data_IF_050700321332
#
_entry.id   IF_050700321332
#
_cell.length_a   1.000
_cell.length_b   1.000
_cell.length_c   1.000
_cell.angle_alpha   90.00
_cell.angle_beta   90.00
_cell.angle_gamma   90.00
#
_symmetry.space_group_name_H-M   'P 1'
#
loop_
_entity.id
_entity.type
_entity.pdbx_description
1 polymer ?
#
# COMPACT_ATOMS: atom_id res chain seq x y z
N UNK A 1 31.65 21.55 -1.88
CA UNK A 1 30.35 21.83 -2.36
C UNK A 1 30.20 20.55 -3.65
N UNK A 2 30.66 21.06 -4.40
CA UNK A 2 30.89 19.75 -5.62
C UNK A 2 30.68 18.15 -4.95
N UNK A 3 31.66 18.12 -3.99
CA UNK A 3 31.78 16.85 -3.58
C UNK A 3 30.22 16.22 -2.91
N UNK A 4 29.65 17.18 -2.34
CA UNK A 4 28.01 16.46 -1.97
C UNK A 4 26.92 16.44 -2.55
N UNK A 5 27.32 17.34 -3.92
CA UNK A 5 26.84 16.28 -5.30
C UNK A 5 26.95 15.86 -5.95
N UNK A 6 28.07 14.91 -5.81
CA UNK A 6 28.69 14.13 -6.44
C UNK A 6 27.96 12.94 -5.62
N UNK A 7 28.38 12.79 -4.38
CA UNK A 7 27.59 11.99 -3.42
C UNK A 7 26.23 11.80 -3.33
N UNK A 8 25.83 12.60 -3.19
CA UNK A 8 23.90 13.04 -3.69
C UNK A 8 23.57 12.06 -4.59
N UNK A 9 24.15 12.46 -6.02
CA UNK A 9 23.89 11.83 -7.44
C UNK A 9 24.51 10.08 -7.00
N UNK A 10 25.44 10.20 -6.36
CA UNK A 10 25.66 8.56 -6.38
C UNK A 10 24.97 7.90 -5.85
N UNK A 11 24.33 8.54 -4.34
CA UNK A 11 23.07 7.90 -3.75
C UNK A 11 22.04 7.93 -4.58
N UNK A 12 20.97 8.84 -5.20
CA UNK A 12 20.21 8.47 -5.89
C UNK A 12 20.43 7.52 -6.99
N UNK A 13 21.17 7.21 -7.17
CA UNK A 13 21.44 6.19 -8.67
C UNK A 13 21.65 4.89 -8.01
N UNK A 14 22.35 4.81 -6.43
CA UNK A 14 22.11 3.28 -5.72
C UNK A 14 20.78 3.54 -5.46
N UNK A 15 19.74 4.09 -4.90
CA UNK A 15 18.30 4.39 -4.46
C UNK A 15 17.58 3.65 -5.44
N UNK A 16 17.72 4.62 -6.46
CA UNK A 16 16.96 3.69 -8.32
C UNK A 16 17.29 2.33 -8.56
N UNK A 17 18.89 2.37 -8.88
CA UNK A 17 19.05 0.36 -8.81
C UNK A 17 18.43 0.28 -7.87
N UNK A 18 18.03 0.25 -7.00
CA UNK A 18 17.77 -1.14 -5.49
C UNK A 18 16.57 -1.03 -5.72
N UNK A 19 15.77 0.42 -5.91
CA UNK A 19 14.16 0.51 -5.49
C UNK A 19 14.09 1.38 -6.87
N UNK A 20 13.89 0.70 -7.95
CA UNK A 20 13.20 0.94 -9.48
C UNK A 20 11.75 1.86 -9.50
N UNK A 21 11.94 2.83 -10.45
CA UNK A 21 10.66 3.52 -10.41
C UNK A 21 10.05 3.14 -11.55
N UNK A 22 8.58 3.16 -11.69
CA UNK A 22 8.07 2.62 -12.91
C UNK A 22 8.38 3.11 -14.04
N UNK A 23 9.19 3.83 -14.49
CA UNK A 23 9.91 5.11 -15.35
C UNK A 23 11.08 4.01 -15.74
N UNK A 24 11.70 4.05 -14.91
CA UNK A 24 12.76 3.09 -14.81
C UNK A 24 12.69 1.72 -15.37
N UNK A 25 11.75 0.99 -14.92
CA UNK A 25 11.24 -0.16 -15.25
C UNK A 25 10.43 -0.32 -16.57
N UNK A 26 9.82 0.84 -17.02
CA UNK A 26 9.51 0.99 -18.80
C UNK A 26 10.60 1.04 -19.40
N UNK A 27 11.70 1.98 -19.25
CA UNK A 27 12.84 1.79 -20.44
C UNK A 27 13.29 0.69 -20.78
N UNK A 28 12.65 -0.43 -19.57
CA UNK A 28 14.18 -1.74 -19.30
C UNK A 28 15.04 -1.56 -18.59
N UNK A 29 15.63 -0.86 -17.68
CA UNK A 29 17.11 -0.36 -17.13
C UNK A 29 17.47 -1.07 -16.06
N UNK A 30 16.19 -1.97 -15.48
CA UNK A 30 16.08 -2.95 -13.82
C UNK A 30 17.11 -4.11 -14.01
N UNK A 31 17.69 -4.18 -13.29
CA UNK A 31 18.92 -5.38 -13.04
C UNK A 31 17.81 -6.85 -13.00
N UNK A 32 16.33 -7.32 -13.21
CA UNK A 32 16.06 -8.02 -13.06
C UNK A 32 15.42 -7.81 -15.18
N UNK A 33 15.11 -7.29 -15.60
CA UNK A 33 15.20 -7.34 -17.24
C UNK A 33 16.12 -7.33 -17.75
N UNK A 34 17.45 -6.77 -17.36
CA UNK A 34 18.78 -7.23 -18.04
C UNK A 34 19.14 -8.96 -17.26
N UNK A 35 19.13 -8.98 -16.19
CA UNK A 35 18.70 -10.74 -15.91
C UNK A 35 18.20 -11.59 -16.82
N UNK A 36 17.03 -11.52 -17.19
CA UNK A 36 16.26 -11.99 -17.83
C UNK A 36 16.17 -12.45 -19.36
N UNK A 37 16.87 -11.87 -19.98
CA UNK A 37 17.41 -11.74 -21.13
C UNK A 37 18.61 -12.80 -21.14
N UNK A 38 19.67 -13.10 -19.84
CA UNK A 38 20.88 -13.89 -20.25
C UNK A 38 21.13 -15.49 -19.80
N UNK A 39 19.72 -15.32 -18.43
CA UNK A 39 19.12 -16.39 -17.76
C UNK A 39 17.82 -17.14 -18.39
N UNK A 40 17.70 -18.12 -19.26
CA UNK A 40 16.99 -19.36 -19.58
C UNK A 40 16.33 -19.81 -18.76
N UNK A 41 17.02 -20.37 -17.78
CA UNK A 41 16.79 -21.31 -16.54
C UNK A 41 15.02 -21.15 -16.18
N UNK A 42 14.65 -22.77 -15.73
CA UNK A 42 13.39 -22.34 -15.09
C UNK A 42 13.44 -21.13 -13.68
N UNK A 43 12.21 -21.01 -13.35
CA UNK A 43 11.81 -19.61 -12.49
C UNK A 43 12.98 -19.80 -10.58
N UNK A 44 12.96 -20.80 -10.37
CA UNK A 44 13.74 -20.84 -9.56
C UNK A 44 14.74 -20.92 -9.32
N UNK A 45 15.86 -21.45 -10.70
CA UNK A 45 17.21 -20.92 -10.72
C UNK A 45 17.44 -19.86 -11.08
N UNK A 46 16.29 -19.03 -12.01
CA UNK A 46 16.24 -18.04 -12.40
C UNK A 46 16.25 -16.59 -10.99
N UNK A 47 16.05 -17.34 -10.15
CA UNK A 47 15.74 -16.52 -9.18
C UNK A 47 17.28 -16.26 -7.94
N UNK A 48 17.63 -17.77 -8.31
CA UNK A 48 18.68 -18.03 -7.42
C UNK A 48 20.11 -17.13 -7.56
N UNK A 49 19.81 -17.38 -9.48
CA UNK A 49 21.17 -16.50 -9.89
C UNK A 49 21.16 -14.93 -10.17
N UNK A 50 19.80 -14.48 -10.01
CA UNK A 50 19.25 -12.87 -9.92
C UNK A 50 19.53 -12.82 -7.93
N UNK A 51 19.47 -13.55 -7.54
CA UNK A 51 19.54 -12.79 -5.82
C UNK A 51 21.18 -12.85 -5.59
N UNK A 52 21.74 -13.55 -6.58
CA UNK A 52 23.71 -13.62 -6.25
C UNK A 52 23.91 -12.82 -6.74
N UNK A 53 23.61 -12.36 -7.97
CA UNK A 53 23.55 -11.26 -8.80
C UNK A 53 23.90 -9.87 -8.37
N UNK A 54 22.77 -9.42 -7.42
CA UNK A 54 22.17 -8.33 -6.94
C UNK A 54 22.80 -8.27 -5.93
N UNK A 55 23.10 -9.43 -5.32
CA UNK A 55 24.27 -9.09 -3.66
C UNK A 55 25.77 -8.58 -4.21
N UNK A 56 26.23 -9.24 -5.42
CA UNK A 56 27.52 -8.95 -6.09
C UNK A 56 27.18 -7.57 -6.30
N UNK A 57 26.39 -6.96 -7.69
CA UNK A 57 25.77 -5.50 -7.92
C UNK A 57 25.62 -4.51 -6.41
N UNK A 58 25.25 -4.93 -5.72
CA UNK A 58 24.61 -3.79 -4.43
C UNK A 58 26.07 -3.93 -3.34
N UNK A 59 26.85 -4.86 -3.27
CA UNK A 59 27.82 -4.92 -2.29
C UNK A 59 29.21 -4.06 -3.38
N UNK A 60 28.96 -3.67 -4.70
CA UNK A 60 29.90 -3.68 -5.18
C UNK A 60 30.14 -1.91 -5.49
N UNK A 61 28.61 -1.22 -5.42
CA UNK A 61 28.07 0.10 -5.08
C UNK A 61 28.88 0.87 -4.44
N UNK A 62 29.64 0.76 -3.25
CA UNK A 62 30.45 1.48 -2.41
C UNK A 62 31.42 1.46 -2.81
N UNK A 63 32.27 0.69 -3.55
CA UNK A 63 33.57 0.52 -4.21
C UNK A 63 33.31 0.75 -5.01
N UNK A 64 32.82 1.32 -6.63
CA UNK A 64 32.33 1.85 -7.44
C UNK A 64 32.38 3.62 -6.79
N UNK A 65 32.11 3.86 -5.67
CA UNK A 65 31.97 5.24 -5.84
C UNK A 65 33.52 5.52 -5.39
N UNK A 66 33.98 4.82 -4.21
CA UNK A 66 35.50 5.15 -4.01
C UNK A 66 36.03 4.88 -5.67
N UNK A 67 36.02 4.24 -6.35
CA UNK A 67 36.86 4.24 -7.51
C UNK A 67 36.58 4.92 -8.36
N UNK A 68 35.15 6.01 -8.57
CA UNK A 68 35.16 7.11 -8.96
C UNK A 68 35.77 8.05 -8.38
N UNK A 69 35.30 8.39 -7.53
CA UNK A 69 36.47 9.81 -6.17
C UNK A 69 37.75 9.60 -7.05
N UNK A 70 38.66 8.38 -6.94
CA UNK A 70 40.03 8.13 -7.56
C UNK A 70 40.28 8.52 -8.77
N UNK A 71 39.59 8.36 -9.94
CA UNK A 71 39.37 8.29 -10.50
C UNK A 71 39.28 10.28 -11.32
N UNK A 72 38.25 10.74 -10.44
CA UNK A 72 38.57 11.60 -10.83
C UNK A 72 39.76 13.30 -10.22
N UNK A 73 39.80 12.36 -8.96
CA UNK A 73 41.09 12.73 -8.76
C UNK A 73 42.33 12.84 -9.33
N UNK A 74 42.81 11.43 -10.17
CA UNK A 74 43.65 11.57 -10.80
C UNK A 74 43.48 12.05 -12.31
N UNK A 75 42.05 12.28 -12.77
CA UNK A 75 41.80 13.23 -14.30
C UNK A 75 41.90 14.69 -13.92
N UNK A 76 41.46 15.27 -12.99
CA UNK A 76 41.52 16.45 -12.37
C UNK A 76 41.66 16.85 -11.08
N UNK A 77 42.95 16.91 -10.68
CA UNK A 77 43.65 16.64 -9.36
C UNK A 77 43.61 18.43 -8.56
N UNK A 78 43.66 19.83 -9.78
CA UNK A 78 43.05 20.54 -8.65
C UNK A 78 41.97 20.91 -8.30
N UNK A 79 40.33 19.98 -8.75
CA UNK A 79 39.46 19.98 -8.85
C UNK A 79 38.99 19.22 -7.30
N UNK A 80 39.65 18.31 -7.37
CA UNK A 80 39.11 16.52 -6.79
C UNK A 80 40.48 16.01 -5.86
N UNK A 81 41.64 16.72 -6.16
CA UNK A 81 42.89 16.54 -5.00
C UNK A 81 42.91 16.96 -3.45
N UNK A 82 41.99 17.92 -3.16
CA UNK A 82 41.48 18.43 -1.80
C UNK A 82 40.32 17.56 -1.63
N UNK A 83 39.48 17.36 -2.03
CA UNK A 83 38.43 16.13 -1.62
C UNK A 83 38.80 15.01 -1.11
N UNK A 84 40.49 14.66 -1.25
CA UNK A 84 41.14 13.26 -0.40
C UNK A 84 42.18 13.75 0.57
N UNK A 85 42.07 14.72 0.84
CA UNK A 85 42.51 15.71 2.22
C UNK A 85 41.71 16.07 2.80
N UNK A 86 41.63 14.82 3.95
CA UNK A 86 40.96 14.32 5.12
C UNK A 86 42.08 15.06 6.48
N UNK A 87 41.18 15.49 7.44
CA UNK A 87 41.39 15.28 8.93
C UNK A 87 42.21 14.16 9.12
N UNK A 88 43.05 14.06 10.51
CA UNK A 88 43.18 13.12 10.65
C UNK A 88 42.31 12.11 11.66
N UNK A 89 41.16 12.83 11.72
CA UNK A 89 40.14 11.78 11.79
C UNK A 89 39.21 11.57 10.84
N UNK A 90 39.37 12.21 9.60
CA UNK A 90 38.88 12.00 8.89
C UNK A 90 39.24 10.86 7.89
N UNK A 91 40.32 10.99 7.62
CA UNK A 91 41.46 9.30 6.72
C UNK A 91 40.90 8.74 7.44
N UNK A 92 40.68 8.22 8.96
CA UNK A 92 41.09 7.23 9.74
C UNK A 92 39.43 6.35 9.20
N UNK A 93 38.48 7.41 9.43
CA UNK A 93 36.76 7.17 8.74
C UNK A 93 36.86 6.87 7.35
N UNK A 94 37.36 7.60 6.49
CA UNK A 94 38.00 7.06 4.73
C UNK A 94 38.30 5.39 4.74
N UNK A 95 39.54 5.47 5.70
CA UNK A 95 40.06 4.08 5.76
C UNK A 95 39.23 2.69 6.13
N UNK A 96 38.74 3.20 7.05
CA UNK A 96 37.59 2.11 7.69
C UNK A 96 36.50 2.15 6.46
N UNK A 97 35.77 3.41 6.18
CA UNK A 97 34.91 2.80 4.90
C UNK A 97 34.83 1.91 3.75
N UNK A 98 36.25 2.29 3.42
CA UNK A 98 36.95 1.40 1.66
C UNK A 98 37.00 0.00 2.55
N UNK A 99 37.80 0.08 3.47
CA UNK A 99 37.87 -1.73 4.13
C UNK A 99 36.84 -2.25 4.25
N UNK A 100 36.08 -1.79 4.82
CA UNK A 100 34.56 -2.54 5.53
C UNK A 100 33.88 -2.74 3.96
N UNK A 101 34.02 -1.65 2.44
CA UNK A 101 33.34 -1.83 1.46
C UNK A 101 33.85 -2.99 1.00
N UNK A 102 35.78 -3.49 0.66
CA UNK A 102 36.02 -4.25 0.19
C UNK A 102 36.25 -5.45 0.93
N UNK A 103 35.65 -5.06 2.57
CA UNK A 103 35.29 -6.67 3.01
C UNK A 103 34.35 -7.43 2.73
N UNK A 104 32.87 -6.39 2.77
CA UNK A 104 32.00 -7.06 2.53
C UNK A 104 31.59 -7.49 1.00
N UNK A 105 32.40 -6.72 -0.09
CA UNK A 105 32.52 -7.06 -1.33
C UNK A 105 33.23 -8.59 -1.42
N UNK A 106 34.03 -8.72 -0.55
CA UNK A 106 34.86 -10.01 -0.74
C UNK A 106 33.74 -11.18 0.06
N UNK A 107 33.55 -10.90 0.63
CA UNK A 107 32.71 -11.93 1.67
C UNK A 107 31.30 -12.35 0.74
N UNK A 108 30.89 -11.57 -0.15
CA UNK A 108 29.68 -11.78 -0.91
C UNK A 108 30.02 -12.37 -2.22
N UNK A 109 31.54 -12.16 -2.76
CA UNK A 109 32.21 -12.87 -3.47
C UNK A 109 32.32 -14.61 -3.18
N UNK A 110 32.92 -14.72 -1.82
CA UNK A 110 33.45 -15.59 -1.44
C UNK A 110 31.69 -16.83 -1.14
N UNK A 111 30.75 -16.51 -0.76
CA UNK A 111 29.30 -16.51 -0.51
C UNK A 111 29.09 -17.63 -1.79
N UNK A 112 29.02 -16.24 -2.72
CA UNK A 112 28.26 -16.75 -4.31
C UNK A 112 29.07 -17.82 -4.98
N UNK A 113 30.24 -17.59 -4.84
CA UNK A 113 31.06 -19.17 -4.93
C UNK A 113 31.14 -20.38 -4.13
N UNK A 114 31.22 -19.56 -3.11
CA UNK A 114 30.57 -21.14 -2.28
C UNK A 114 29.60 -21.95 -2.73
N UNK A 115 28.49 -20.80 -3.02
CA UNK A 115 26.90 -21.51 -3.09
C UNK A 115 26.97 -22.31 -4.86
N UNK A 116 28.07 -21.59 -5.55
CA UNK A 116 27.92 -21.99 -7.21
C UNK A 116 28.76 -23.37 -7.10
N UNK A 117 29.98 -23.49 -6.19
CA UNK A 117 30.89 -24.52 -6.14
C UNK A 117 29.57 -25.86 -5.70
N UNK A 118 29.03 -25.78 -4.82
CA UNK A 118 28.08 -27.41 -4.62
C UNK A 118 26.51 -27.39 -5.21
N UNK A 119 26.49 -26.71 -6.57
CA UNK A 119 25.73 -26.51 -7.38
C UNK A 119 24.26 -25.79 -7.11
N UNK A 120 24.48 -25.32 -6.04
CA UNK A 120 23.51 -23.97 -5.26
C UNK A 120 23.00 -24.89 -4.06
N UNK A 121 23.52 -25.50 -3.54
CA UNK A 121 22.73 -26.72 -2.41
C UNK A 121 22.40 -26.08 -1.34
N UNK A 122 23.86 -24.80 -1.15
CA UNK A 122 23.84 -24.60 0.12
C UNK A 122 22.75 -22.93 -0.07
N UNK A 123 22.35 -22.32 -0.98
CA UNK A 123 21.95 -21.31 -1.34
C UNK A 123 20.95 -20.99 -0.19
N UNK A 124 21.00 -19.90 0.32
CA UNK A 124 19.64 -19.35 0.97
C UNK A 124 17.58 -20.47 0.44
N UNK A 125 17.68 -19.65 -0.60
CA UNK A 125 16.24 -19.96 -1.94
C UNK A 125 16.26 -22.04 -1.78
N UNK A 126 17.55 -22.13 -2.02
CA UNK A 126 17.54 -24.15 -2.29
C UNK A 126 17.56 -24.89 -0.83
N UNK A 127 17.86 -23.92 0.51
CA UNK A 127 17.75 -24.83 1.56
C UNK A 127 15.91 -23.77 2.18
N UNK A 128 15.52 -23.35 2.10
CA UNK A 128 14.62 -22.74 2.20
C UNK A 128 13.34 -24.27 1.19
N UNK A 129 13.64 -24.52 -0.03
CA UNK A 129 12.86 -25.31 -1.04
C UNK A 129 13.19 -27.03 -0.43
N UNK A 130 13.87 -27.21 0.58
CA UNK A 130 14.50 -28.46 0.90
C UNK A 130 13.48 -28.95 2.08
N UNK A 131 12.52 -27.78 2.63
CA UNK A 131 11.74 -28.19 3.76
C UNK A 131 10.50 -28.42 3.27
N UNK A 132 10.21 -28.45 1.72
CA UNK A 132 9.00 -28.86 1.15
C UNK A 132 9.22 -30.03 0.34
N UNK A 133 10.36 -30.84 0.94
CA UNK A 133 10.44 -32.52 0.25
C UNK A 133 9.18 -33.01 0.55
N UNK A 134 9.06 -34.01 -0.27
CA UNK A 134 8.02 -35.27 -0.17
C UNK A 134 8.54 -37.16 -0.33
N UNK A 135 8.00 -37.80 0.02
CA UNK A 135 8.50 -38.63 -0.99
C UNK A 135 8.59 -38.69 -2.11
N UNK A 136 7.60 -38.08 -2.98
CA UNK A 136 7.36 -38.17 -4.35
C UNK A 136 8.61 -36.88 -4.90
N UNK A 137 9.09 -36.23 -4.16
CA UNK A 137 9.75 -35.18 -4.25
C UNK A 137 10.74 -35.30 -3.55
N UNK A 138 12.03 -36.15 -3.70
CA UNK A 138 13.08 -36.36 -2.71
C UNK A 138 13.95 -34.64 -2.16
N UNK A 139 14.66 -33.93 -3.79
CA UNK A 139 15.85 -33.47 -3.37
C UNK A 139 14.94 -31.68 -3.29
N UNK A 140 15.14 -30.33 -3.20
CA UNK A 140 14.86 -29.13 -3.58
C UNK A 140 14.61 -28.73 -4.74
N UNK A 141 15.77 -29.60 -5.88
CA UNK A 141 15.64 -29.74 -7.59
C UNK A 141 14.47 -30.48 -8.13
N UNK A 142 13.60 -31.23 -7.52
CA UNK A 142 12.52 -31.78 -7.73
C UNK A 142 11.28 -30.87 -7.37
N UNK A 143 11.66 -30.25 -6.19
CA UNK A 143 9.98 -29.12 -5.88
C UNK A 143 10.82 -28.03 -6.89
N UNK A 144 11.50 -27.38 -7.06
CA UNK A 144 12.31 -26.63 -8.34
C UNK A 144 11.55 -26.83 -9.48
N UNK A 145 11.88 -27.93 -10.03
CA UNK A 145 11.18 -28.74 -11.07
C UNK A 145 9.41 -28.24 -11.34
N UNK A 146 9.13 -28.98 -10.13
CA UNK A 146 7.27 -28.49 -10.13
C UNK A 146 6.64 -26.95 -10.42
N UNK A 147 7.43 -26.44 -9.44
CA UNK A 147 7.52 -24.98 -9.49
C UNK A 147 7.55 -24.68 -10.79
N UNK A 148 8.47 -25.07 -11.37
CA UNK A 148 8.75 -24.46 -12.58
C UNK A 148 7.82 -25.12 -13.60
N UNK A 149 7.17 -25.80 -13.53
CA UNK A 149 6.59 -26.14 -14.81
C UNK A 149 4.93 -25.74 -14.39
N UNK A 150 4.75 -25.84 -13.11
CA UNK A 150 3.46 -25.04 -12.67
C UNK A 150 3.92 -23.52 -13.44
N UNK A 151 4.97 -23.04 -13.24
CA UNK A 151 5.10 -21.51 -13.18
C UNK A 151 4.72 -21.11 -14.82
N UNK A 152 4.99 -22.50 -15.45
CA UNK A 152 4.54 -22.53 -17.11
C UNK A 152 3.59 -22.19 -17.45
N UNK A 153 2.72 -22.57 -16.86
CA UNK A 153 0.92 -22.73 -17.15
C UNK A 153 0.62 -21.23 -17.29
N UNK A 154 -0.85 -21.03 -18.02
CA UNK A 154 -1.22 -20.00 -17.96
C UNK A 154 -2.19 -19.92 -17.16
N UNK A 155 -2.31 -20.68 -16.39
CA UNK A 155 -3.09 -20.92 -14.46
C UNK A 155 -2.78 -19.85 -13.21
N UNK A 156 -1.78 -19.37 -13.99
CA UNK A 156 -0.44 -18.21 -12.70
C UNK A 156 -1.16 -17.37 -12.71
N UNK A 157 -1.27 -16.70 -11.67
CA UNK A 157 -1.52 -15.34 -11.18
C UNK A 157 -0.26 -14.28 -11.01
N UNK A 158 -0.19 -13.09 -11.39
CA UNK A 158 0.80 -12.74 -10.82
C UNK A 158 0.67 -11.36 -10.34
N UNK A 159 0.52 -11.11 -9.36
CA UNK A 159 0.74 -9.47 -8.53
C UNK A 159 1.81 -9.17 -8.13
N UNK A 160 2.06 -7.56 -8.71
CA UNK A 160 2.70 -7.13 -8.42
C UNK A 160 2.72 -6.20 -6.53
N UNK A 161 3.22 -6.31 -5.74
CA UNK A 161 2.98 -5.84 -4.93
C UNK A 161 3.53 -4.24 -4.28
N UNK A 162 4.98 -4.20 -4.82
CA UNK A 162 5.78 -3.04 -4.69
C UNK A 162 6.77 -2.95 -5.69
N UNK A 163 7.41 -2.33 -5.98
CA UNK A 163 9.11 -2.53 -6.97
C UNK A 163 9.85 -3.63 -6.52
N UNK A 164 9.80 -4.07 -5.86
CA UNK A 164 10.48 -5.33 -5.20
C UNK A 164 9.55 -6.32 -4.55
N UNK A 165 8.89 -6.50 -4.81
CA UNK A 165 7.79 -7.67 -4.55
C UNK A 165 7.24 -7.87 -5.79
N UNK A 166 7.13 -9.05 -5.48
CA UNK A 166 5.97 -10.26 -6.67
C UNK A 166 5.54 -11.07 -5.97
N UNK A 167 3.83 -11.27 -5.80
CA UNK A 167 3.50 -12.41 -5.72
C UNK A 167 3.18 -12.87 -7.05
N UNK A 168 3.27 -14.46 -6.92
CA UNK A 168 3.16 -15.68 -8.19
C UNK A 168 2.04 -16.34 -6.99
N UNK A 169 0.99 -17.01 -7.59
CA UNK A 169 0.46 -17.62 -7.02
C UNK A 169 -0.11 -18.59 -8.21
N UNK A 170 0.25 -19.70 -7.59
CA UNK A 170 0.41 -21.06 -9.02
C UNK A 170 -1.01 -21.96 -8.22
N UNK A 171 -1.51 -23.03 -8.81
CA UNK A 171 -2.70 -24.16 -8.53
C UNK A 171 -1.87 -25.23 -7.22
N UNK A 172 -0.49 -25.17 -6.79
CA UNK A 172 -0.51 -25.56 -6.04
C UNK A 172 0.81 -25.09 -4.72
N UNK A 173 1.14 -23.92 -5.44
CA UNK A 173 1.82 -22.67 -4.63
C UNK A 173 1.84 -21.37 -4.58
N UNK A 174 2.01 -20.57 -3.77
CA UNK A 174 1.94 -19.10 -3.21
C UNK A 174 3.24 -18.56 -3.30
N UNK A 175 3.93 -18.42 -3.56
CA UNK A 175 5.47 -17.59 -3.69
C UNK A 175 5.45 -15.88 -4.12
N UNK A 176 6.13 -15.54 -2.80
CA UNK A 176 6.64 -14.07 -2.72
C UNK A 176 7.82 -13.90 -3.10
N UNK A 177 8.18 -13.17 -3.77
CA UNK A 177 9.57 -12.98 -4.25
C UNK A 177 9.81 -11.42 -3.71
N UNK A 178 10.96 -10.93 -2.95
CA UNK A 178 11.70 -10.06 -2.77
C UNK A 178 12.81 -9.92 -3.23
N UNK A 179 13.77 -8.57 -2.87
CA UNK A 179 14.77 -8.27 -3.49
C UNK A 179 15.90 -9.66 -3.19
N UNK A 180 16.51 -10.06 -2.22
CA UNK A 180 17.62 -10.94 -1.98
C UNK A 180 16.85 -12.32 -1.67
N UNK A 181 15.50 -12.80 -2.35
CA UNK A 181 14.83 -13.71 -1.64
C UNK A 181 13.71 -14.39 -2.26
N UNK A 182 13.23 -15.39 -2.10
CA UNK A 182 12.10 -15.88 -2.03
C UNK A 182 10.98 -16.62 -0.92
N UNK A 183 10.08 -16.21 -0.69
CA UNK A 183 8.93 -16.91 0.31
C UNK A 183 8.05 -17.99 -0.21
N UNK A 184 7.72 -19.35 -0.12
CA UNK A 184 7.26 -20.11 -0.83
C UNK A 184 6.53 -20.80 0.65
N UNK A 185 4.97 -20.77 -0.02
CA UNK A 185 4.09 -21.66 0.88
C UNK A 185 3.45 -22.62 -0.20
N UNK A 186 2.67 -23.84 0.31
CA UNK A 186 2.10 -24.54 -0.49
C UNK A 186 0.75 -24.30 -0.17
N UNK A 187 -0.25 -23.90 -1.04
CA UNK A 187 -1.59 -23.58 -0.48
C UNK A 187 -2.25 -24.85 0.32
N UNK A 188 -2.15 -26.25 -0.23
CA UNK A 188 -3.12 -26.94 0.33
C UNK A 188 -2.77 -27.17 2.15
N UNK A 189 -1.44 -26.73 2.53
CA UNK A 189 -1.02 -26.91 4.00
C UNK A 189 -0.81 -25.51 4.28
N UNK A 190 -0.84 -24.17 4.03
CA UNK A 190 -1.21 -23.01 4.31
C UNK A 190 -2.83 -22.52 4.94
N UNK A 191 -2.57 -21.71 5.95
CA UNK A 191 -3.87 -21.10 5.97
C UNK A 191 -3.63 -19.45 5.91
N UNK A 192 -4.70 -18.73 5.10
CA UNK A 192 -4.67 -17.15 4.83
C UNK A 192 -5.78 -16.76 5.59
N UNK A 193 -5.09 -15.65 5.83
CA UNK A 193 -5.70 -14.86 7.47
C UNK A 193 -5.04 -13.44 6.94
N UNK A 194 -6.61 -12.39 6.52
CA UNK A 194 -6.68 -11.00 5.82
C UNK A 194 -6.71 -10.69 7.57
N UNK A 195 -5.49 -9.50 7.91
CA UNK A 195 -6.23 -9.21 9.54
C UNK A 195 -5.93 -7.33 8.99
N UNK A 196 -5.22 -6.99 8.09
CA UNK A 196 -5.46 -5.21 8.14
C UNK A 196 -5.88 -4.66 6.46
N UNK A 197 -6.40 -3.52 6.47
CA UNK A 197 -6.49 -3.04 5.32
C UNK A 197 -5.89 -1.52 5.07
N UNK A 198 -4.69 -1.73 4.50
CA UNK A 198 -3.88 -0.18 4.34
C UNK A 198 -4.28 0.78 3.44
N UNK A 199 -4.74 1.98 3.75
CA UNK A 199 -5.39 2.98 2.61
C UNK A 199 -3.51 3.26 2.12
N UNK A 200 -3.65 4.04 0.67
CA UNK A 200 -2.46 4.28 0.47
C UNK A 200 -3.14 5.71 -0.36
N UNK A 201 -2.56 6.51 0.30
CA UNK A 201 -3.26 8.23 -0.59
C UNK A 201 -2.22 8.20 -1.13
N UNK A 202 -2.55 8.19 -2.84
CA UNK A 202 -1.18 8.54 -3.41
C UNK A 202 -0.82 9.90 -4.21
N UNK A 203 0.21 10.81 -3.53
CA UNK A 203 -0.13 12.16 -3.74
C UNK A 203 0.22 12.21 -5.03
N UNK A 204 -0.17 11.31 -6.35
CA UNK A 204 -0.63 11.67 -7.85
C UNK A 204 -1.89 11.58 -8.02
N UNK A 205 -2.02 12.61 -9.61
CA UNK A 205 -3.94 12.87 -9.89
C UNK A 205 -4.72 11.80 -10.04
N UNK A 206 -4.26 10.58 -10.15
CA UNK A 206 -5.21 9.47 -9.67
C UNK A 206 -6.17 9.37 -8.69
N UNK A 207 -7.09 9.93 -8.49
CA UNK A 207 -8.35 9.91 -7.52
C UNK A 207 -9.09 9.06 -6.61
N UNK A 208 -8.34 7.90 -6.86
CA UNK A 208 -8.57 6.70 -6.00
C UNK A 208 -7.56 6.23 -4.96
N UNK A 209 -7.63 6.61 -4.08
CA UNK A 209 -7.22 5.90 -2.31
C UNK A 209 -7.05 4.39 -2.84
N UNK A 210 -6.39 3.88 -3.07
CA UNK A 210 -5.97 2.62 -3.34
C UNK A 210 -5.90 1.86 -1.97
N UNK A 211 -6.61 0.63 -2.41
CA UNK A 211 -7.04 -0.32 -1.01
C UNK A 211 -6.10 -1.17 -1.26
N UNK A 212 -5.20 -1.43 0.08
CA UNK A 212 -4.13 -2.74 0.18
C UNK A 212 -4.86 -3.27 1.34
N UNK A 213 -4.93 -4.80 1.25
CA UNK A 213 -5.14 -5.89 2.09
C UNK A 213 -3.92 -6.63 2.37
N UNK A 214 -3.87 -6.73 3.46
CA UNK A 214 -2.54 -7.26 4.58
C UNK A 214 -2.79 -8.82 5.17
N UNK A 215 -2.31 -9.80 4.24
CA UNK A 215 -2.71 -11.76 4.04
C UNK A 215 -1.49 -12.17 4.83
N UNK A 216 -1.53 -12.54 5.84
CA UNK A 216 -0.85 -13.77 6.41
C UNK A 216 -1.09 -14.74 6.26
N UNK A 217 0.49 -15.17 5.16
CA UNK A 217 0.40 -16.64 5.00
C UNK A 217 1.03 -17.24 5.83
N UNK A 218 0.55 -18.24 7.00
CA UNK A 218 1.04 -19.29 7.69
C UNK A 218 0.65 -20.53 7.51
N UNK A 219 1.84 -21.13 6.82
CA UNK A 219 2.79 -22.65 7.00
C UNK A 219 2.14 -23.60 8.07
N UNK A 220 1.63 -24.71 7.67
CA UNK A 220 0.92 -25.64 8.55
C UNK A 220 2.79 -26.43 9.63
N UNK A 221 3.67 -26.14 8.57
CA UNK A 221 4.76 -26.56 8.75
C UNK A 221 5.86 -25.53 9.66
N UNK A 222 5.66 -24.57 8.85
CA UNK A 222 6.84 -23.43 9.51
C UNK A 222 6.02 -22.53 10.29
N UNK A 223 7.25 -22.28 11.45
CA UNK A 223 7.10 -21.02 12.02
C UNK A 223 7.21 -19.33 11.47
N UNK A 224 7.58 -19.70 10.67
CA UNK A 224 7.94 -18.68 9.69
C UNK A 224 6.68 -18.17 8.72
N UNK A 225 5.82 -17.26 9.04
CA UNK A 225 5.24 -16.37 8.20
C UNK A 225 5.62 -15.37 7.61
N UNK A 226 4.79 -15.25 6.49
CA UNK A 226 5.40 -14.16 5.70
C UNK A 226 3.87 -13.38 5.35
N UNK A 227 3.80 -12.00 4.75
CA UNK A 227 2.61 -10.90 4.77
C UNK A 227 2.76 -10.80 3.06
N UNK A 228 1.58 -10.98 2.71
CA UNK A 228 0.92 -10.41 1.43
C UNK A 228 0.43 -8.99 0.95
N UNK A 229 0.84 -8.25 0.93
CA UNK A 229 -0.46 -7.11 0.19
C UNK A 229 -0.91 -7.27 -1.11
N UNK A 230 -1.78 -7.45 -0.94
CA UNK A 230 -2.57 -7.19 -2.61
C UNK A 230 -3.57 -6.13 -2.54
N UNK A 231 -3.88 -5.30 -3.98
CA UNK A 231 -4.91 -4.42 -3.92
C UNK A 231 -6.14 -4.92 -3.72
N UNK A 232 -7.08 -4.17 -3.03
CA UNK A 232 -8.36 -4.86 -3.06
C UNK A 232 -9.26 -4.68 -4.39
N UNK A 233 -8.84 -4.51 -5.49
CA UNK A 233 -9.39 -4.52 -6.88
C UNK A 233 -8.91 -6.09 -7.26
N UNK A 234 -7.77 -6.73 -7.14
CA UNK A 234 -7.08 -8.08 -7.08
C UNK A 234 -7.65 -8.91 -6.33
N UNK A 235 -8.43 -8.34 -4.92
CA UNK A 235 -8.60 -9.23 -4.18
C UNK A 235 -9.65 -10.31 -4.58
N UNK A 236 -10.81 -10.20 -5.33
CA UNK A 236 -11.68 -11.00 -5.45
C UNK A 236 -10.79 -11.76 -6.64
N UNK A 237 -10.36 -11.58 -7.59
CA UNK A 237 -9.02 -12.27 -8.38
C UNK A 237 -8.44 -13.23 -7.72
N UNK A 238 -7.52 -12.65 -6.71
CA UNK A 238 -6.81 -13.53 -5.77
C UNK A 238 -7.67 -14.43 -4.60
N UNK A 239 -8.77 -14.08 -4.56
CA UNK A 239 -9.76 -15.48 -3.71
C UNK A 239 -9.95 -16.49 -4.29
N UNK A 240 -10.50 -16.18 -5.69
CA UNK A 240 -10.76 -16.70 -6.64
C UNK A 240 -9.76 -18.03 -7.20
N UNK A 241 -8.77 -17.36 -7.35
CA UNK A 241 -7.47 -18.40 -8.05
C UNK A 241 -6.94 -19.18 -6.44
N UNK A 242 -7.33 -18.68 -5.04
CA UNK A 242 -6.67 -19.67 -4.16
C UNK A 242 -7.58 -20.91 -3.65
N UNK A 243 -6.61 -22.08 -3.63
CA UNK A 243 -8.18 -23.17 -2.77
C UNK A 243 -8.21 -23.22 -1.89
N UNK A 244 -7.67 -22.21 -0.72
CA UNK A 244 -8.17 -22.50 0.32
C UNK A 244 -8.56 -20.63 0.49
N UNK A 245 -9.84 -21.08 1.36
CA UNK A 245 -11.06 -19.94 1.88
C UNK A 245 -9.77 -19.09 2.72
N UNK A 246 -10.19 -17.64 2.27
CA UNK A 246 -8.85 -16.32 3.00
C UNK A 246 -9.92 -16.17 4.38
N UNK A 247 -9.46 -16.09 5.21
CA UNK A 247 -10.23 -16.14 7.01
C UNK A 247 -9.74 -14.48 7.11
N UNK A 248 -11.32 -14.17 7.23
CA UNK A 248 -11.27 -12.02 7.46
C UNK A 248 -10.94 -12.01 8.70
N UNK A 249 -10.78 -11.08 9.59
CA UNK A 249 -10.40 -11.42 10.90
C UNK A 249 -11.37 -10.22 10.70
N UNK A 250 -12.46 -9.73 12.07
CA UNK A 250 -13.35 -8.89 12.33
C UNK A 250 -12.64 -7.40 12.06
N UNK A 251 -11.13 -7.04 12.33
CA UNK A 251 -10.42 -6.05 12.30
C UNK A 251 -10.54 -5.66 10.34
N UNK A 252 -10.95 -6.38 9.80
CA UNK A 252 -10.83 -6.49 8.15
C UNK A 252 -12.31 -5.61 7.76
N UNK A 253 -12.76 -4.41 7.87
CA UNK A 253 -13.54 -3.94 7.12
C UNK A 253 -13.46 -3.52 6.16
N UNK A 254 -13.82 -3.60 4.93
CA UNK A 254 -13.78 -3.10 3.25
C UNK A 254 -14.50 -1.86 3.58
N UNK A 255 -13.97 -0.55 3.47
CA UNK A 255 -14.60 1.00 3.89
C UNK A 255 -15.03 1.61 2.75
N UNK A 256 -15.85 1.23 1.93
CA UNK A 256 -16.12 2.05 0.94
C UNK A 256 -16.09 3.75 0.89
N UNK A 257 -15.98 3.94 -0.29
CA UNK A 257 -15.43 5.74 -0.23
C UNK A 257 -16.60 6.71 0.53
N UNK A 258 -17.79 6.03 0.34
CA UNK A 258 -18.88 6.50 1.41
C UNK A 258 -19.05 6.27 2.35
N UNK A 259 -18.78 5.04 3.28
CA UNK A 259 -18.56 5.25 4.66
C UNK A 259 -17.39 6.19 5.38
N UNK A 260 -16.49 6.63 4.67
CA UNK A 260 -15.40 7.70 4.54
C UNK A 260 -16.18 9.19 5.12
N UNK A 261 -16.65 8.94 3.93
CA UNK A 261 -17.89 10.20 3.87
C UNK A 261 -19.00 10.47 4.96
N UNK A 262 -19.25 9.03 5.17
CA UNK A 262 -20.31 9.53 6.45
C UNK A 262 -19.37 9.57 7.72
N UNK A 263 -18.13 8.89 7.72
CA UNK A 263 -17.27 9.68 8.82
C UNK A 263 -17.15 11.05 9.27
N UNK A 264 -16.40 11.67 8.43
CA UNK A 264 -16.31 12.86 8.02
C UNK A 264 -17.78 13.67 7.79
N UNK A 265 -18.33 13.52 7.45
CA UNK A 265 -20.04 14.53 7.52
C UNK A 265 -20.53 14.44 8.85
N UNK A 266 -20.22 13.15 9.45
CA UNK A 266 -20.58 13.27 10.96
C UNK A 266 -19.91 14.15 11.72
N UNK A 267 -18.73 14.16 11.89
CA UNK A 267 -17.74 15.17 12.36
C UNK A 267 -17.95 16.33 12.35
N UNK A 268 -18.19 16.63 10.60
CA UNK A 268 -18.01 17.81 10.42
C UNK A 268 -19.60 18.59 10.97
N UNK A 269 -20.98 17.45 10.70
CA UNK A 269 -22.41 18.05 11.75
C UNK A 269 -22.49 18.10 12.86
N UNK A 270 -21.24 17.25 13.69
CA UNK A 270 -21.32 17.57 15.02
C UNK A 270 -20.85 18.91 15.65
N UNK A 271 -19.86 19.33 14.61
CA UNK A 271 -19.51 21.34 14.79
C UNK A 271 -20.91 22.01 14.81
N UNK A 272 -21.85 21.81 14.17
CA UNK A 272 -22.84 22.55 14.07
C UNK A 272 -23.87 22.96 15.53
N UNK A 273 -24.92 24.04 15.24
CA UNK A 273 -25.92 23.72 16.75
C UNK A 273 -26.67 23.34 16.74
N UNK A 274 -26.88 22.34 17.97
CA UNK A 274 -27.45 21.49 18.44
C UNK A 274 -29.35 22.11 18.32
N UNK A 275 -30.33 21.58 17.83
CA UNK A 275 -31.30 22.31 17.93
C UNK A 275 -32.34 21.23 18.75
N UNK A 276 -32.83 21.96 20.35
CA UNK A 276 -33.87 21.65 21.30
C UNK A 276 -34.84 21.23 20.78
N UNK A 277 -35.05 19.76 21.44
CA UNK A 277 -35.95 18.51 20.89
C UNK A 277 -37.32 19.62 21.54
N UNK A 278 -37.71 20.16 22.13
CA UNK A 278 -38.77 20.97 22.46
C UNK A 278 -40.03 21.70 21.23
N UNK A 279 -39.21 21.82 20.15
CA UNK A 279 -39.04 22.32 18.91
C UNK A 279 -39.59 21.24 18.21
N UNK A 280 -39.53 20.19 18.26
CA UNK A 280 -39.81 19.00 17.36
C UNK A 280 -40.93 18.39 18.38
N UNK A 281 -42.03 18.70 18.03
CA UNK A 281 -43.62 17.69 18.68
C UNK A 281 -42.91 16.66 18.29
N UNK A 282 -43.04 15.73 19.34
CA UNK A 282 -42.69 14.16 19.75
C UNK A 282 -43.31 13.35 18.71
N UNK A 283 -42.42 12.50 18.36
CA UNK A 283 -42.48 11.00 17.46
C UNK A 283 -42.02 10.42 18.95
N UNK A 284 -43.04 9.75 19.79
CA UNK A 284 -42.33 8.73 20.33
C UNK A 284 -42.48 7.56 19.45
N UNK A 285 -41.16 7.05 19.26
CA UNK A 285 -41.18 5.58 18.34
C UNK A 285 -40.73 5.60 17.07
N UNK A 286 -40.67 6.43 16.26
CA UNK A 286 -40.34 6.05 14.79
C UNK A 286 -38.69 5.92 14.99
N UNK A 287 -38.80 5.27 13.93
CA UNK A 287 -37.46 4.95 13.71
C UNK A 287 -37.21 6.05 12.60
N UNK A 288 -35.83 5.99 11.94
CA UNK A 288 -35.38 6.52 10.75
C UNK A 288 -35.91 5.83 9.59
N UNK A 289 -36.40 6.42 8.70
CA UNK A 289 -36.91 6.54 7.66
C UNK A 289 -36.26 5.49 6.49
N UNK A 290 -34.80 5.68 6.44
CA UNK A 290 -34.06 4.86 5.80
C UNK A 290 -33.40 3.78 5.90
N UNK A 291 -32.94 3.39 7.32
CA UNK A 291 -32.48 2.41 8.15
C UNK A 291 -33.89 1.66 8.85
N UNK A 292 -34.72 2.57 8.94
CA UNK A 292 -35.27 1.74 10.71
C UNK A 292 -35.11 0.82 11.61
N UNK A 293 -33.50 1.21 11.87
CA UNK A 293 -32.76 0.80 13.18
C UNK A 293 -32.58 1.91 14.23
N UNK A 294 -32.63 2.99 13.95
CA UNK A 294 -31.99 4.38 14.72
C UNK A 294 -33.04 5.51 15.23
N UNK A 295 -33.41 5.95 15.98
CA UNK A 295 -34.21 7.28 15.68
C UNK A 295 -33.53 8.38 15.21
N UNK A 296 -34.72 9.56 14.44
CA UNK A 296 -33.90 10.35 14.13
C UNK A 296 -33.30 11.26 14.75
N UNK A 297 -31.95 11.65 14.41
CA UNK A 297 -31.13 12.05 15.30
C UNK A 297 -30.70 13.91 14.90
N UNK A 298 -31.20 13.98 13.32
CA UNK A 298 -30.68 15.89 12.67
C UNK A 298 -32.27 16.60 11.68
N UNK A 299 -31.88 17.33 11.98
CA UNK A 299 -32.49 18.01 11.07
C UNK A 299 -32.41 18.81 10.47
N UNK A 300 -32.99 19.39 9.42
CA UNK A 300 -32.04 20.08 8.34
C UNK A 300 -32.72 21.56 8.68
N UNK A 301 -32.02 22.53 8.87
CA UNK A 301 -32.32 24.25 9.39
C UNK A 301 -31.21 24.76 8.49
N UNK A 302 -31.71 26.09 8.11
CA UNK A 302 -31.14 26.66 7.27
C UNK A 302 -29.82 27.64 8.02
N UNK A 303 -28.67 27.18 7.99
CA UNK A 303 -27.34 27.81 9.29
C UNK A 303 -26.66 28.60 8.22
N UNK A 304 -25.88 28.39 6.97
CA UNK A 304 -25.19 29.16 6.30
C UNK A 304 -25.35 30.19 5.69
N UNK A 305 -24.75 31.02 5.80
CA UNK A 305 -24.46 32.62 5.15
C UNK A 305 -24.63 32.44 3.73
N UNK A 306 -25.16 31.88 3.09
CA UNK A 306 -25.12 32.04 1.36
C UNK A 306 -23.85 33.27 0.66
N UNK A 307 -22.71 32.74 1.39
CA UNK A 307 -21.51 33.69 0.78
C UNK A 307 -20.39 32.57 0.23
N UNK A 308 -19.98 32.91 -1.20
CA UNK A 308 -19.05 32.22 -1.30
C UNK A 308 -17.84 31.75 -1.07
N UNK A 309 -16.66 31.28 -1.90
CA UNK A 309 -15.24 31.21 -1.21
C UNK A 309 -14.50 32.79 -1.30
N UNK A 310 -14.97 33.90 -2.26
CA UNK A 310 -15.03 34.99 -2.45
C UNK A 310 -15.43 36.25 -1.61
N UNK A 311 -15.79 35.33 -0.48
CA UNK A 311 -16.99 36.68 0.32
C UNK A 311 -17.87 37.02 -0.46
N UNK A 312 -18.40 36.93 -1.55
CA UNK A 312 -19.89 37.48 -2.63
C UNK A 312 -20.99 36.55 -2.09
N UNK A 313 -22.05 37.15 -2.19
CA UNK A 313 -23.54 36.33 -2.00
C UNK A 313 -23.33 35.87 -3.30
N UNK A 314 -23.76 34.95 -2.76
CA UNK A 314 -23.85 33.12 -4.23
C UNK A 314 -25.37 34.01 -5.14
N UNK A 315 -25.42 33.59 -5.89
CA UNK A 315 -26.56 33.72 -6.68
C UNK A 315 -27.51 32.77 -6.18
N UNK A 316 -29.17 33.29 -6.48
CA UNK A 316 -30.10 32.77 -5.72
C UNK A 316 -30.59 31.02 -5.93
N UNK A 317 -29.98 30.66 -7.13
CA UNK A 317 -29.87 29.36 -7.90
C UNK A 317 -28.94 28.73 -7.21
N UNK A 318 -28.08 29.03 -6.58
CA UNK A 318 -27.14 28.52 -5.69
C UNK A 318 -27.01 28.58 -4.91
N UNK A 319 -28.21 29.41 -3.27
CA UNK A 319 -28.18 29.28 -2.34
C UNK A 319 -28.93 28.04 -1.74
N UNK A 320 -28.72 28.14 -0.34
CA UNK A 320 -29.51 26.89 0.29
C UNK A 320 -31.11 27.52 0.67
N UNK A 321 -32.04 26.59 0.91
CA UNK A 321 -33.44 26.64 0.91
C UNK A 321 -34.04 26.65 2.27
N UNK A 322 -34.65 27.23 3.38
CA UNK A 322 -35.11 26.80 4.63
C UNK A 322 -36.21 25.20 4.60
N UNK A 323 -36.02 24.60 5.10
CA UNK A 323 -36.47 23.41 5.15
C UNK A 323 -36.99 23.06 6.14
N UNK A 324 -38.60 23.32 5.91
CA UNK A 324 -39.64 23.14 7.46
C UNK A 324 -39.79 21.02 7.58
N UNK A 325 -39.35 20.46 7.19
CA UNK A 325 -39.49 18.95 7.37
C UNK A 325 -39.56 18.67 8.59
N UNK A 326 -40.00 17.94 9.05
CA UNK A 326 -39.90 17.03 10.18
C UNK A 326 -38.53 16.30 10.13
N UNK A 327 -37.89 16.13 11.46
CA UNK A 327 -36.97 15.08 11.63
C UNK A 327 -37.53 13.87 10.88
N UNK A 328 -36.68 13.30 10.18
CA UNK A 328 -37.06 11.84 9.94
C UNK A 328 -35.62 11.04 9.58
N UNK A 329 -34.84 11.33 9.46
CA UNK A 329 -33.33 10.91 9.13
C UNK A 329 -32.41 10.50 10.37
N UNK A 330 -31.76 9.51 10.15
CA UNK A 330 -30.38 9.73 11.07
C UNK A 330 -29.01 10.67 10.22
N UNK A 331 -28.14 10.79 11.12
CA UNK A 331 -27.01 11.48 10.49
C UNK A 331 -26.53 10.74 9.36
N UNK A 332 -26.35 9.32 9.72
CA UNK A 332 -25.99 8.27 8.99
C UNK A 332 -26.83 7.77 7.18
N UNK A 333 -27.92 7.78 7.50
CA UNK A 333 -28.72 8.23 6.17
C UNK A 333 -28.77 9.04 5.59
N UNK A 334 -28.84 10.31 6.28
CA UNK A 334 -28.68 11.23 5.19
C UNK A 334 -27.27 11.93 4.89
N UNK A 335 -26.39 11.53 5.28
CA UNK A 335 -24.74 11.90 4.71
C UNK A 335 -24.81 10.42 3.49
N UNK A 336 -25.47 9.57 3.61
CA UNK A 336 -25.20 8.12 2.30
C UNK A 336 -26.28 9.12 1.25
N UNK A 337 -27.42 10.00 1.80
CA UNK A 337 -28.18 10.27 0.53
C UNK A 337 -27.68 11.52 -0.09
N UNK A 338 -27.42 12.19 1.00
CA UNK A 338 -26.01 13.20 0.50
C UNK A 338 -25.04 13.13 -0.89
N UNK A 339 -24.35 11.93 -0.57
CA UNK A 339 -23.28 10.99 -1.46
C UNK A 339 -23.75 10.99 -2.37
N UNK A 340 -24.82 10.27 -2.57
CA UNK A 340 -25.42 9.55 -3.82
C UNK A 340 -25.62 10.59 -4.34
N UNK A 341 -26.13 12.22 -4.25
CA UNK A 341 -26.17 12.98 -5.33
C UNK A 341 -25.02 13.98 -6.00
N UNK A 342 -23.89 12.96 -5.40
CA UNK A 342 -22.74 13.92 -5.83
C UNK A 342 -21.92 13.39 -7.37
N UNK A 343 -21.22 13.84 -7.74
CA UNK A 343 -20.95 12.71 -8.77
C UNK A 343 -19.40 12.39 -7.99
N UNK A 344 -19.27 11.25 -8.77
CA UNK A 344 -17.87 10.51 -8.43
C UNK A 344 -16.62 11.12 -8.79
N UNK A 345 -16.57 11.89 -9.59
CA UNK A 345 -15.42 12.53 -10.17
C UNK A 345 -15.09 13.84 -9.51
N UNK A 346 -15.61 14.45 -8.23
CA UNK A 346 -15.29 15.44 -7.35
C UNK A 346 -15.46 15.53 -6.09
N UNK A 347 -15.00 13.81 -5.63
CA UNK A 347 -14.42 12.94 -4.46
C UNK A 347 -14.69 14.57 -3.25
N UNK A 348 -13.38 15.17 -3.44
CA UNK A 348 -12.74 15.80 -2.77
C UNK A 348 -13.37 17.02 -2.19
N UNK A 349 -13.97 17.79 -2.69
CA UNK A 349 -15.04 18.53 -3.34
C UNK A 349 -16.90 17.96 -2.35
N UNK A 350 -16.48 17.14 -1.71
CA UNK A 350 -18.34 16.24 -1.65
C UNK A 350 -18.77 17.35 -0.28
N UNK A 351 -17.95 18.04 0.64
CA UNK A 351 -18.30 18.51 1.47
C UNK A 351 -18.99 19.77 1.46
N UNK A 352 -18.04 20.43 0.57
CA UNK A 352 -18.15 21.77 -0.03
C UNK A 352 -19.58 21.72 -0.62
N UNK A 353 -19.90 20.60 -1.39
CA UNK A 353 -21.25 20.58 -2.92
C UNK A 353 -22.52 20.89 -1.69
N UNK A 354 -23.63 20.98 -2.31
CA UNK A 354 -25.01 20.80 -1.99
C UNK A 354 -25.74 19.78 -2.08
N UNK A 355 -26.98 19.15 -1.01
CA UNK A 355 -27.96 17.95 -1.90
C UNK A 355 -29.41 18.22 -1.79
N UNK A 356 -30.10 18.08 -2.11
CA UNK A 356 -31.51 18.24 -2.05
C UNK A 356 -31.89 17.20 -0.90
N UNK A 357 -33.24 18.03 -0.04
CA UNK A 357 -33.71 17.31 0.92
C UNK A 357 -34.37 16.19 0.44
N UNK A 358 -34.17 14.81 0.99
CA UNK A 358 -34.79 12.86 0.74
C UNK A 358 -36.75 14.37 0.43
N UNK A 359 -36.97 14.75 1.37
CA UNK A 359 -38.38 14.96 1.41
C UNK A 359 -38.99 16.16 0.52
N UNK A 360 -38.88 17.87 0.83
CA UNK A 360 -39.33 18.58 0.43
C UNK A 360 -38.23 19.45 -0.97
N UNK A 361 -37.15 18.37 -1.50
CA UNK A 361 -36.28 19.00 -2.31
C UNK A 361 -35.57 20.56 -2.04
N UNK A 362 -35.81 20.86 -0.66
CA UNK A 362 -35.00 22.30 -0.93
C UNK A 362 -33.77 21.73 -0.57
N UNK A 363 -32.99 22.91 -1.63
CA UNK A 363 -31.46 23.08 -1.53
C UNK A 363 -30.58 22.81 0.43
N UNK A 364 -29.50 21.98 0.51
CA UNK A 364 -28.65 22.77 2.15
C UNK A 364 -27.74 21.73 1.26
N UNK A 365 -26.90 22.35 2.62
CA UNK A 365 -25.05 21.85 2.47
C UNK A 365 -24.83 21.31 4.17
N UNK A 366 -23.51 20.89 4.03
CA UNK A 366 -23.23 19.96 5.57
C UNK A 366 -23.82 21.19 6.48
N UNK A 367 -23.76 22.94 6.31
CA UNK A 367 -23.64 23.47 7.30
C UNK A 367 -25.48 23.57 8.13
N UNK A 368 -25.89 23.44 7.24
CA UNK A 368 -27.16 23.26 7.55
C UNK A 368 -28.42 22.12 8.16
N UNK A 369 -27.27 21.16 8.26
CA UNK A 369 -27.24 19.87 9.12
C UNK A 369 -27.17 19.95 10.52
N UNK A 370 -28.08 20.36 11.43
CA UNK A 370 -27.51 19.99 12.53
C UNK A 370 -28.42 18.44 13.70
N UNK A 371 -27.97 18.28 14.64
CA UNK A 371 -28.31 17.35 15.53
C UNK A 371 -29.14 18.16 16.48
N UNK A 372 -29.87 16.93 17.03
CA UNK A 372 -31.15 17.22 17.88
C UNK A 372 -30.59 16.37 18.78
N UNK A 373 -31.11 17.62 19.68
CA UNK A 373 -31.00 17.05 21.33
C UNK A 373 -31.64 16.09 22.09
N UNK A 374 -30.97 14.98 21.99
CA UNK A 374 -31.92 14.33 22.98
C UNK A 374 -32.41 14.46 24.41
N UNK A 375 -33.89 14.05 24.12
CA UNK A 375 -34.46 14.53 25.52
C UNK A 375 -34.35 13.12 26.25
N UNK A 376 -32.92 13.67 27.72
CA UNK A 376 -32.19 12.38 28.28
C UNK A 376 -33.65 12.78 29.70
N UNK A 377 -34.18 11.68 30.16
CA UNK A 377 -35.38 11.39 30.54
C UNK A 377 -35.31 11.91 31.62
N UNK A 378 -35.85 13.24 32.03
CA UNK A 378 -36.30 13.75 33.34
C UNK A 378 -38.07 13.49 33.73
N UNK A 379 -38.13 12.66 34.30
CA UNK A 379 -39.31 12.09 35.82
C UNK A 379 -38.53 10.83 36.57
N UNK A 380 -38.06 10.79 37.10
CA UNK A 380 -38.09 11.30 38.30
C UNK A 380 -39.47 10.32 39.18
N UNK A 381 -38.73 9.68 40.40
CA UNK A 381 -39.09 8.67 41.32
C UNK A 381 -39.31 7.14 41.23
#
# INVERSE_FOLDING_TARGET
MIDVIYFFVFVVLCFFTIFPTTEIESVGLTVDQWCSRYVTDGFVQYHIKLTSFKLLLHTSMPLCYFLVLWLLAWINPAEFGTVIQFTVRGQYLWNISITLAIALFIVTIVNVLYWAMDAWNNHPIAKKLQRFTTPMMPDWRSVATNINDEYRRDTKMVIRSNAISTLVVTESWIIKTNLYGISVARQNESSLVAYKVDFQDVLTDTVDATQFINIAVKPLQELLHFTIRVNGEHFKDFQDHVNRPIVLLPSVKFRSVIDRFVDVFKEQVALNPIVPSLAVASIEGDNCLACLQVTPDVRIQKQCLDVGEDGLLLPDEQRCQPCHCRPLWCVSCLAIWFASRQQKSERDMWLSKKATCPMCRARFCVLDVCMIEEIAGRIEE
#
